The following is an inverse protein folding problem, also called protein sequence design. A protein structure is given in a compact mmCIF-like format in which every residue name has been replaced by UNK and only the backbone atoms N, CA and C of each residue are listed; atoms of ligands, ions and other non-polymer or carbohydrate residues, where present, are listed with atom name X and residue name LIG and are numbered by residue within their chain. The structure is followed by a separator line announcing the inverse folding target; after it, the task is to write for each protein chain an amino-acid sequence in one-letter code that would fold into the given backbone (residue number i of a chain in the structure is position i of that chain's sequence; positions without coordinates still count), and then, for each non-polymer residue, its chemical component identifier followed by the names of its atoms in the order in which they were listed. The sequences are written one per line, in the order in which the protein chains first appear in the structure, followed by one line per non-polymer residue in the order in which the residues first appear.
data_IF_329161074899
#
_entry.id   IF_329161074899
#
_cell.length_a   1.000
_cell.length_b   1.000
_cell.length_c   1.000
_cell.angle_alpha   90.00
_cell.angle_beta   90.00
_cell.angle_gamma   90.00
#
_symmetry.space_group_name_H-M   'P 1'
#
loop_
_entity.id
_entity.type
_entity.pdbx_description
1 polymer ?
#
# COMPACT_ATOMS: atom_id res chain seq x y z
N UNK A 1 -3.59 12.88 1.89
CA UNK A 1 -2.97 11.82 2.14
C UNK A 1 -1.43 11.67 1.03
N UNK A 2 -1.44 11.90 -0.02
CA UNK A 2 -0.19 12.09 -1.26
C UNK A 2 0.41 13.01 -0.94
N UNK A 3 -0.01 14.06 -0.41
CA UNK A 3 0.99 15.57 0.27
C UNK A 3 2.07 15.24 1.52
N UNK A 4 1.18 14.34 2.37
CA UNK A 4 1.62 13.81 3.80
C UNK A 4 2.95 12.75 3.22
N UNK A 5 2.20 11.79 2.80
CA UNK A 5 3.56 10.30 2.25
C UNK A 5 4.90 10.84 1.52
N UNK A 6 4.39 11.89 0.65
CA UNK A 6 5.26 11.91 0.01
C UNK A 6 6.81 12.90 0.94
N UNK A 7 6.38 13.51 2.11
CA UNK A 7 6.68 13.92 3.26
C UNK A 7 7.20 13.79 4.05
N UNK A 8 7.09 12.29 4.29
CA UNK A 8 8.18 11.10 4.86
C UNK A 8 9.53 11.23 5.16
N UNK A 9 9.90 11.10 6.44
CA UNK A 9 11.39 11.01 6.98
C UNK A 9 12.14 9.36 6.03
N UNK A 10 12.68 9.26 6.50
CA UNK A 10 13.48 7.37 6.15
C UNK A 10 12.72 6.68 6.74
N UNK A 11 12.63 7.06 8.43
CA UNK A 11 11.61 5.98 9.03
C UNK A 11 10.44 5.99 8.93
N UNK A 12 9.69 7.25 9.10
CA UNK A 12 8.40 7.21 8.11
C UNK A 12 8.33 6.34 7.12
N UNK A 13 8.96 6.45 6.04
CA UNK A 13 8.80 6.31 4.86
C UNK A 13 9.13 4.67 5.12
N UNK A 14 10.02 4.01 5.96
CA UNK A 14 10.28 2.84 6.24
C UNK A 14 9.11 1.76 6.88
N UNK A 15 8.43 2.80 7.74
CA UNK A 15 7.59 1.62 8.31
C UNK A 15 5.96 1.67 7.73
N UNK A 16 5.83 3.01 7.20
CA UNK A 16 5.15 3.13 6.36
C UNK A 16 4.71 2.34 5.04
N UNK A 17 6.25 1.34 4.32
CA UNK A 17 6.33 0.82 3.53
C UNK A 17 5.38 -0.89 3.74
N UNK A 18 6.64 -1.29 5.10
CA UNK A 18 6.37 -2.55 6.10
C UNK A 18 5.02 -2.49 6.25
N UNK A 19 3.72 -1.51 6.81
CA UNK A 19 2.99 -1.66 7.24
C UNK A 19 1.92 -1.67 6.02
N UNK A 20 2.04 -1.25 5.14
CA UNK A 20 1.44 -1.18 3.67
C UNK A 20 1.85 -2.56 2.55
N UNK A 21 2.85 -3.15 2.84
CA UNK A 21 3.37 -4.55 2.73
C UNK A 21 2.19 -5.76 3.72
N UNK A 22 2.03 -5.53 4.71
CA UNK A 22 1.65 -6.28 5.36
C UNK A 22 -0.31 -6.36 5.23
N UNK A 23 -0.55 -4.76 5.17
CA UNK A 23 -2.02 -4.60 5.05
C UNK A 23 -2.22 -5.26 3.66
N UNK A 24 -1.46 -4.93 2.81
CA UNK A 24 -1.99 -5.94 1.22
C UNK A 24 -1.78 -7.05 1.33
N UNK A 25 -0.97 -7.87 2.28
CA UNK A 25 -1.37 -9.39 2.20
C UNK A 25 -3.09 -9.43 3.39
N UNK A 26 -3.31 -8.87 4.08
CA UNK A 26 -4.92 -8.99 4.50
C UNK A 26 -5.70 -8.37 3.43
N UNK A 27 -5.64 -7.27 2.60
CA UNK A 27 -6.59 -7.35 1.55
C UNK A 27 -6.33 -8.32 0.96
N UNK A 28 -5.38 -9.37 0.19
CA UNK A 28 -5.57 -9.65 -0.82
C UNK A 28 -6.17 -11.28 -0.23
N UNK A 29 -5.94 -11.38 1.01
CA UNK A 29 -6.55 -12.87 2.00
C UNK A 29 -8.21 -12.78 1.72
N UNK A 30 -8.69 -11.10 1.95
CA UNK A 30 -10.02 -10.91 1.95
C UNK A 30 -10.73 -11.07 0.67
N UNK A 31 -9.74 -10.25 -0.34
CA UNK A 31 -10.25 -10.45 -1.76
C UNK A 31 -10.53 -12.30 -2.26
N UNK A 32 -9.26 -12.84 -1.60
CA UNK A 32 -9.41 -14.42 -1.94
C UNK A 32 -11.19 -14.89 -1.21
N UNK A 33 -11.35 -14.57 -0.19
CA UNK A 33 -11.86 -14.98 0.46
C UNK A 33 -13.42 -14.91 -0.07
N UNK A 34 -13.97 -14.09 -0.52
CA UNK A 34 -14.94 -12.83 -0.98
C UNK A 34 -15.59 -13.81 -1.91
N UNK A 35 -16.89 -14.74 -1.31
CA UNK A 35 -17.91 -14.93 -2.38
C UNK A 35 -18.55 -15.24 -3.04
N UNK A 36 -18.57 -13.12 -3.27
CA UNK A 36 -19.69 -12.83 -4.14
C UNK A 36 -18.74 -11.84 -5.06
N UNK A 37 -17.52 -12.31 -5.48
CA UNK A 37 -16.57 -12.50 -6.68
C UNK A 37 -15.98 -13.17 -7.35
N UNK A 38 -16.41 -12.75 -8.78
CA UNK A 38 -16.36 -14.23 -9.83
C UNK A 38 -14.86 -14.75 -9.66
N UNK A 39 -14.23 -15.84 -10.16
CA UNK A 39 -12.86 -16.50 -10.00
C UNK A 39 -11.97 -15.27 -10.54
N UNK A 40 -12.18 -15.01 -12.19
CA UNK A 40 -11.70 -14.55 -12.76
C UNK A 40 -11.27 -12.56 -12.16
N UNK A 41 -12.40 -12.53 -10.84
CA UNK A 41 -12.02 -10.89 -10.54
C UNK A 41 -11.13 -11.36 -9.59
N UNK A 42 -10.77 -12.02 -8.97
CA UNK A 42 -10.26 -12.86 -7.97
C UNK A 42 -8.53 -12.67 -8.09
N UNK A 43 -8.34 -13.46 -9.24
CA UNK A 43 -7.53 -13.76 -9.58
C UNK A 43 -6.45 -12.00 -9.96
N UNK A 44 -7.87 -11.77 -10.80
CA UNK A 44 -7.10 -10.44 -11.33
C UNK A 44 -6.30 -9.57 -9.92
N UNK A 45 -7.77 -9.60 -8.98
CA UNK A 45 -7.20 -8.72 -7.96
C UNK A 45 -6.05 -9.12 -7.54
N UNK A 46 -5.80 -10.68 -7.01
CA UNK A 46 -4.59 -11.34 -6.47
C UNK A 46 -2.92 -11.06 -7.60
N UNK A 47 -3.43 -10.84 -9.04
CA UNK A 47 -2.08 -9.72 -9.37
C UNK A 47 -2.18 -8.76 -9.47
N UNK A 48 -2.60 -7.90 -9.11
CA UNK A 48 -1.84 -6.39 -8.62
C UNK A 48 -1.68 -6.45 -7.61
N UNK A 49 -2.24 -7.26 -6.22
CA UNK A 49 -1.90 -7.21 -4.95
C UNK A 49 -0.37 -7.41 -4.87
N UNK A 50 -0.09 -8.54 -5.80
CA UNK A 50 0.89 -9.14 -5.62
C UNK A 50 2.20 -7.91 -6.35
N UNK A 51 1.73 -7.64 -7.59
CA UNK A 51 2.40 -6.29 -7.69
C UNK A 51 2.75 -5.22 -6.95
N UNK A 52 1.71 -4.76 -6.82
CA UNK A 52 1.81 -3.47 -5.72
C UNK A 52 2.96 -4.04 -4.83
N UNK A 53 2.44 -5.18 -3.81
CA UNK A 53 3.31 -5.45 -3.05
C UNK A 53 5.22 -5.46 -3.48
N UNK A 54 5.44 -5.88 -4.23
CA UNK A 54 6.76 -5.92 -5.07
C UNK A 54 7.05 -4.25 -5.26
N UNK A 55 6.40 -3.37 -5.80
CA UNK A 55 6.76 -2.38 -5.91
C UNK A 55 6.95 -1.42 -4.47
N UNK A 56 6.11 -1.62 -3.45
CA UNK A 56 6.48 -1.62 -2.03
C UNK A 56 7.88 -1.98 -1.67
N UNK A 57 7.85 -2.89 -2.11
CA UNK A 57 9.38 -3.26 -1.44
C UNK A 57 10.65 -3.13 -2.34
N UNK A 58 10.35 -2.66 -3.39
CA UNK A 58 11.52 -1.51 -4.25
C UNK A 58 11.45 -0.18 -3.34
N UNK A 59 10.29 0.11 -3.07
CA UNK A 59 10.53 1.91 -2.25
C UNK A 59 11.14 1.55 -1.06
N UNK A 60 10.86 0.39 -0.15
CA UNK A 60 11.57 0.25 1.26
C UNK A 60 13.06 -0.46 1.29
N UNK A 61 13.63 -1.01 -0.40
CA UNK A 61 14.50 -1.73 0.08
C UNK A 61 15.43 -0.47 -0.38
N UNK A 62 15.01 0.44 -1.26
CA UNK A 62 16.20 1.43 -2.63
C UNK A 62 15.05 2.59 -2.20
N UNK A 63 15.51 2.98 -0.80
CA UNK A 63 14.58 4.91 -0.67
C UNK A 63 15.31 5.70 -1.12
N UNK A 64 14.66 6.37 -1.65
CA UNK A 64 15.10 7.84 -2.46
C UNK A 64 14.03 8.89 -2.86
N UNK A 65 14.49 9.82 -3.14
CA UNK A 65 13.77 10.77 -3.56
C UNK A 65 12.72 10.52 -4.64
N UNK A 66 11.14 11.10 -4.49
CA UNK A 66 10.16 10.83 -4.81
C UNK A 66 10.18 9.47 -5.41
N UNK A 67 10.32 8.00 -4.69
CA UNK A 67 9.75 6.95 -4.69
C UNK A 67 8.72 6.65 -3.69
N UNK A 68 8.32 7.12 -3.36
CA UNK A 68 7.06 7.11 -3.00
C UNK A 68 5.83 7.70 -3.49
N UNK A 69 6.02 8.71 -4.33
CA UNK A 69 5.46 9.90 -5.43
C UNK A 69 5.14 8.67 -6.06
N UNK A 70 6.13 8.04 -7.36
CA UNK A 70 6.04 7.16 -7.91
C UNK A 70 5.25 5.90 -7.80
N UNK A 71 5.41 5.00 -6.61
CA UNK A 71 4.36 4.40 -5.22
C UNK A 71 3.47 4.60 -5.65
N UNK A 72 2.83 5.83 -4.85
CA UNK A 72 1.49 5.98 -5.25
C UNK A 72 0.24 6.09 -6.37
N UNK A 73 1.62 6.54 -7.45
CA UNK A 73 0.86 6.37 -9.18
C UNK A 73 0.58 5.28 -9.56
N UNK A 74 1.67 4.10 -8.82
CA UNK A 74 1.47 2.66 -9.54
C UNK A 74 0.17 2.02 -8.74
N UNK A 75 -0.07 2.85 -7.49
CA UNK A 75 -1.18 2.10 -6.41
C UNK A 75 -2.42 2.60 -7.16
N UNK A 76 -2.52 4.16 -7.78
CA UNK A 76 -3.46 4.84 -8.33
C UNK A 76 -3.67 3.76 -9.81
N UNK A 77 -3.13 3.49 -10.51
CA UNK A 77 -3.22 2.72 -11.48
C UNK A 77 -3.19 1.32 -11.86
N UNK A 78 -3.21 0.52 -10.64
CA UNK A 78 -3.36 -0.77 -10.56
C UNK A 78 -4.98 -0.66 -9.71
N UNK A 79 -5.36 0.44 -9.24
CA UNK A 79 -7.05 0.59 -8.69
C UNK A 79 -7.74 0.58 -10.30
N UNK A 80 -6.94 1.28 -11.00
CA UNK A 80 -7.71 1.54 -12.32
C UNK A 80 -7.96 -0.10 -12.57
N UNK A 81 -6.82 -0.44 -13.44
CA UNK A 81 -6.81 -1.51 -13.80
C UNK A 81 -7.85 -2.77 -13.09
N UNK A 82 -7.95 -2.81 -11.83
CA UNK A 82 -8.55 -3.62 -10.91
C UNK A 82 -9.57 -3.37 -10.17
N UNK A 83 -10.69 -2.31 -10.46
CA UNK A 83 -11.64 -1.76 -9.25
C UNK A 83 -12.05 -2.22 -8.09
N UNK A 84 -12.02 -3.30 -8.24
CA UNK A 84 -12.76 -3.99 -6.89
C UNK A 84 -11.90 -4.10 -5.80
N UNK A 85 -10.56 -4.07 -6.28
CA UNK A 85 -9.70 -3.40 -5.16
C UNK A 85 -9.41 -2.42 -4.74
N UNK A 86 -10.19 -1.20 -4.89
CA UNK A 86 -10.01 0.67 -4.54
C UNK A 86 -10.16 0.42 -2.79
N UNK A 87 -11.27 0.05 -2.60
CA UNK A 87 -11.40 0.06 -1.07
C UNK A 87 -10.47 -0.73 -0.35
N UNK A 88 -10.43 -1.98 -0.43
CA UNK A 88 -9.83 -2.63 0.15
C UNK A 88 -8.08 -1.86 0.48
N UNK A 89 -7.68 -1.41 -0.54
CA UNK A 89 -6.47 -0.43 -0.72
C UNK A 89 -6.40 0.88 -0.63
N UNK A 90 -7.66 1.64 -0.40
CA UNK A 90 -7.47 2.53 0.67
C UNK A 90 -7.63 2.27 1.97
N UNK A 91 -8.03 1.49 2.76
CA UNK A 91 -7.95 1.07 3.85
C UNK A 91 -6.28 0.88 4.49
N UNK A 92 -5.53 0.13 3.59
CA UNK A 92 -4.72 -0.55 3.47
C UNK A 92 -3.61 0.45 3.91
N UNK A 93 -4.07 1.63 2.52
CA UNK A 93 -2.77 3.28 3.08
C UNK A 93 -3.00 4.04 3.90
N UNK A 94 -4.51 3.92 4.82
CA UNK A 94 -4.72 4.56 5.59
C UNK A 94 -3.97 4.13 6.60
N UNK A 95 -4.18 2.79 7.42
CA UNK A 95 -3.57 2.07 8.24
C UNK A 95 -1.72 2.21 8.16
N UNK A 96 -1.77 2.46 6.94
CA UNK A 96 0.12 2.40 6.58
C UNK A 96 0.56 3.91 7.20
N UNK A 97 -0.40 4.80 6.79
CA UNK A 97 -0.12 6.53 6.80
C UNK A 97 -0.02 6.46 8.62
N UNK A 98 -1.25 6.02 8.79
CA UNK A 98 -1.57 6.23 10.86
C UNK A 98 0.06 5.50 11.32
N UNK A 99 0.41 4.26 11.12
CA UNK A 99 1.25 3.15 11.41
C UNK A 99 2.77 4.19 11.43
N UNK A 100 3.09 4.83 10.05
CA UNK A 100 4.26 5.74 10.06
C UNK A 100 4.28 7.41 10.74
N UNK A 101 2.61 7.77 11.13
CA UNK A 101 2.45 8.96 12.44
C UNK A 101 3.17 8.42 13.67
N UNK A 102 2.80 7.49 13.72
CA UNK A 102 3.17 7.07 15.18
C UNK A 102 4.86 7.17 16.01
N UNK A 103 5.73 6.70 14.65
CA UNK A 103 6.82 6.93 14.60
C UNK A 103 7.38 7.93 14.69
N UNK A 104 6.41 8.93 14.21
CA UNK A 104 6.66 10.72 14.39
C UNK A 104 6.46 11.07 15.57
N UNK A 105 5.65 10.66 16.58
CA UNK A 105 5.24 10.87 17.29
C UNK A 105 6.42 10.49 19.00
N UNK A 106 6.78 9.01 18.58
CA UNK A 106 7.68 8.74 19.32
C UNK A 106 9.20 9.46 19.26
N UNK A 107 9.30 10.52 18.31
CA UNK A 107 10.38 11.09 18.82
C UNK A 107 10.31 12.39 19.07
N UNK A 108 9.35 12.83 19.49
CA UNK A 108 8.68 14.00 20.83
C UNK A 108 8.26 13.68 21.38
N UNK A 109 8.45 13.39 22.72
CA UNK A 109 7.77 13.18 23.52
C UNK A 109 7.54 14.76 24.52
#
# INVERSE_FOLDING_TARGET
MRERVIRFNEAQAKRFCTRLWLELTVAGRSLWSDPDLSPATQLNGLKWVNEIQHRVWGAYSCPGEGKLAVLLEQIVAACEQAPKLGAALRSALDRAVDAANDVADAQHP
#
